data_IF_736195730362
#
_entry.id   IF_736195730362
#
_cell.length_a   1.000
_cell.length_b   1.000
_cell.length_c   1.000
_cell.angle_alpha   90.00
_cell.angle_beta   90.00
_cell.angle_gamma   90.00
#
_symmetry.space_group_name_H-M   'P 1'
#
loop_
_entity.id
_entity.type
_entity.pdbx_description
1 polymer ?
#
# COMPACT_ATOMS: atom_id res chain seq x y z
N UNK A 1 25.07 42.80 0.80
CA UNK A 1 24.74 42.41 1.47
C UNK A 1 23.24 41.33 1.38
N UNK A 2 23.25 40.10 0.08
CA UNK A 2 21.67 39.58 -0.06
C UNK A 2 21.88 38.64 -0.85
N UNK A 3 22.94 37.78 -0.68
CA UNK A 3 23.23 36.49 -1.04
C UNK A 3 22.92 35.12 -0.37
N UNK A 4 22.77 35.44 1.25
CA UNK A 4 22.44 34.13 2.20
C UNK A 4 21.17 34.09 2.54
N UNK A 5 20.42 34.48 2.42
CA UNK A 5 18.40 34.14 3.04
C UNK A 5 18.05 33.24 2.34
N UNK A 6 17.73 33.37 0.77
CA UNK A 6 17.43 32.00 0.09
C UNK A 6 18.32 30.44 0.14
N UNK A 7 18.95 30.52 0.25
CA UNK A 7 19.85 29.33 0.72
C UNK A 7 19.63 28.35 2.20
N UNK A 8 19.41 29.10 3.47
CA UNK A 8 18.99 28.74 4.75
C UNK A 8 17.66 28.69 5.24
N UNK A 9 16.65 29.08 4.09
CA UNK A 9 15.39 28.64 4.13
C UNK A 9 15.43 27.61 3.62
N UNK A 10 15.49 27.61 2.12
CA UNK A 10 15.60 26.01 1.71
C UNK A 10 15.87 24.46 2.62
N UNK A 11 16.94 24.98 3.25
CA UNK A 11 17.72 23.87 4.22
C UNK A 11 16.83 23.60 5.27
N UNK A 12 16.08 24.95 6.22
CA UNK A 12 15.54 24.38 7.02
C UNK A 12 14.18 24.12 6.65
N UNK A 13 13.68 24.86 5.69
CA UNK A 13 12.25 23.66 5.15
C UNK A 13 12.20 22.43 4.53
N UNK A 14 13.21 22.02 4.17
CA UNK A 14 13.41 20.81 4.05
C UNK A 14 13.14 20.06 5.24
N UNK A 15 14.22 20.35 5.95
CA UNK A 15 14.41 19.76 7.69
C UNK A 15 12.60 19.43 8.43
N UNK A 16 12.10 20.31 8.14
CA UNK A 16 10.94 20.63 8.58
C UNK A 16 9.58 19.66 8.00
N UNK A 17 10.02 19.76 6.32
CA UNK A 17 9.03 18.90 5.70
C UNK A 17 9.68 17.47 5.98
N UNK A 18 10.28 16.84 5.67
CA UNK A 18 11.27 15.28 6.71
C UNK A 18 10.46 15.33 7.66
N UNK A 19 10.60 16.29 8.74
CA UNK A 19 9.99 15.80 10.00
C UNK A 19 8.47 15.77 9.93
N UNK A 20 7.64 16.09 8.98
CA UNK A 20 5.93 16.64 9.18
C UNK A 20 5.84 15.22 8.31
N UNK A 21 6.62 14.63 7.22
CA UNK A 21 6.22 13.26 6.64
C UNK A 21 6.72 12.38 7.31
N UNK A 22 7.57 12.19 8.23
CA UNK A 22 8.22 11.10 9.19
C UNK A 22 6.69 10.79 10.44
N UNK A 23 6.26 12.30 10.58
CA UNK A 23 5.56 12.54 11.48
C UNK A 23 3.83 11.81 10.81
N UNK A 24 3.77 12.53 9.62
CA UNK A 24 2.31 11.82 8.95
C UNK A 24 2.63 10.67 8.71
N UNK A 25 3.70 10.07 8.32
CA UNK A 25 4.01 8.30 8.04
C UNK A 25 3.76 7.64 9.52
N UNK A 26 3.96 7.80 10.76
CA UNK A 26 3.99 7.49 11.95
C UNK A 26 2.22 7.81 12.31
N UNK A 27 1.68 8.90 11.70
CA UNK A 27 0.37 8.94 12.28
C UNK A 27 -0.74 8.00 11.31
N UNK A 28 0.18 7.81 10.01
CA UNK A 28 -0.85 7.47 9.35
C UNK A 28 -0.73 5.88 9.41
N UNK A 29 0.52 5.55 9.84
CA UNK A 29 0.56 3.74 10.32
C UNK A 29 -0.38 4.00 11.73
N UNK A 30 -0.28 4.83 12.39
CA UNK A 30 -1.11 4.59 13.79
C UNK A 30 -2.47 4.83 13.50
N UNK A 31 -2.95 5.36 12.13
CA UNK A 31 -4.54 5.47 11.87
C UNK A 31 -4.82 3.68 10.84
N UNK A 32 -4.01 3.11 10.13
CA UNK A 32 -3.84 2.28 9.61
C UNK A 32 -4.02 0.47 10.80
N UNK A 33 -3.34 1.11 11.67
CA UNK A 33 -3.29 -0.31 12.83
C UNK A 33 -4.60 -0.19 13.77
N UNK A 34 -4.83 1.53 13.93
CA UNK A 34 -6.18 1.31 14.94
C UNK A 34 -6.95 -0.02 15.02
N UNK A 35 -7.63 -0.75 14.38
CA UNK A 35 -8.59 -1.72 14.64
C UNK A 35 -7.95 -2.95 14.41
N UNK A 36 -6.74 -3.23 15.12
CA UNK A 36 -6.55 -4.56 15.70
C UNK A 36 -6.65 -4.65 16.73
N UNK A 37 -7.58 -5.90 17.16
CA UNK A 37 -8.27 -6.63 18.21
C UNK A 37 -7.31 -6.72 19.71
N UNK A 38 -7.00 -5.92 20.65
CA UNK A 38 -6.14 -5.98 21.62
C UNK A 38 -5.18 -5.20 21.61
N UNK A 39 -4.36 -4.29 22.98
CA UNK A 39 -3.15 -3.49 22.94
C UNK A 39 -1.99 -3.86 22.34
N UNK A 40 -1.56 -5.29 22.75
CA UNK A 40 -0.36 -5.73 22.58
C UNK A 40 -0.16 -6.15 20.74
N UNK A 41 -1.68 -6.42 20.26
CA UNK A 41 -1.55 -6.30 18.72
C UNK A 41 -1.33 -4.91 18.11
N UNK A 42 -1.59 -3.67 18.21
CA UNK A 42 -1.62 -2.40 18.11
C UNK A 42 0.24 -2.44 18.36
N UNK A 43 0.29 -2.07 19.11
CA UNK A 43 2.04 -2.35 19.51
C UNK A 43 2.91 -3.13 18.72
N UNK A 44 2.79 -4.51 18.73
CA UNK A 44 3.82 -4.83 18.09
C UNK A 44 3.27 -4.54 16.53
N UNK A 45 2.25 -4.36 15.97
CA UNK A 45 2.23 -3.84 14.40
C UNK A 45 2.76 -2.14 14.28
N UNK A 46 2.68 -1.49 15.33
CA UNK A 46 3.15 0.06 15.19
C UNK A 46 5.03 -0.15 15.07
N UNK A 47 5.44 -1.08 16.35
CA UNK A 47 6.76 -1.62 16.15
C UNK A 47 7.38 -2.25 14.82
N UNK A 48 6.42 -3.02 14.55
CA UNK A 48 6.98 -3.61 13.11
C UNK A 48 7.41 -2.95 12.24
N UNK A 49 6.04 -1.88 11.93
CA UNK A 49 6.18 -1.24 10.91
C UNK A 49 7.09 0.06 11.04
N UNK A 50 7.43 0.07 12.62
CA UNK A 50 8.54 1.09 12.33
C UNK A 50 9.93 0.80 12.13
N UNK A 51 10.35 -0.83 12.41
CA UNK A 51 11.70 -1.88 11.96
C UNK A 51 11.68 -1.39 10.67
N UNK A 52 10.67 -1.59 9.88
CA UNK A 52 10.01 -1.66 8.36
C UNK A 52 10.59 -0.20 7.65
N UNK A 53 10.26 0.81 8.46
CA UNK A 53 10.28 1.93 8.66
C UNK A 53 11.88 2.24 8.55
N UNK A 54 12.38 1.67 9.83
CA UNK A 54 14.20 2.19 9.88
C UNK A 54 14.56 1.90 8.62
N UNK A 55 14.78 0.32 8.25
CA UNK A 55 15.23 -0.15 7.56
C UNK A 55 14.78 0.24 5.91
N UNK A 56 14.03 0.54 6.08
CA UNK A 56 13.68 1.48 4.48
C UNK A 56 14.11 2.93 4.27
N UNK A 57 14.19 3.67 5.51
CA UNK A 57 14.97 4.99 5.76
C UNK A 57 16.34 4.65 5.39
N UNK A 58 17.03 3.53 5.90
CA UNK A 58 18.36 3.08 5.66
C UNK A 58 18.99 2.94 4.53
N UNK A 59 17.98 2.41 3.69
CA UNK A 59 18.25 2.13 1.79
C UNK A 59 17.46 3.33 1.16
N UNK A 60 16.80 3.94 1.61
CA UNK A 60 15.60 5.12 0.88
C UNK A 60 16.18 6.45 1.53
N UNK A 61 16.39 7.90 1.34
CA UNK A 61 16.11 9.06 1.48
C UNK A 61 15.51 9.65 1.03
N UNK A 62 14.57 9.32 0.21
CA UNK A 62 13.55 10.63 -0.20
C UNK A 62 12.20 10.18 0.48
N UNK A 63 11.73 11.19 1.46
CA UNK A 63 10.31 11.50 1.59
C UNK A 63 9.28 10.83 0.96
N UNK A 64 8.91 11.14 -0.46
CA UNK A 64 7.75 10.74 -1.09
C UNK A 64 8.05 9.01 -1.64
N UNK A 65 9.37 8.65 -1.43
CA UNK A 65 9.65 7.10 -1.90
C UNK A 65 9.33 6.30 -0.51
N UNK A 66 9.54 6.81 1.03
CA UNK A 66 8.92 6.30 1.72
C UNK A 66 7.62 6.22 2.55
N UNK A 67 6.83 7.40 2.15
CA UNK A 67 5.79 7.64 2.17
C UNK A 67 4.92 6.18 1.26
N UNK A 68 5.21 5.93 0.34
CA UNK A 68 4.79 4.92 -0.40
C UNK A 68 5.14 3.76 0.08
N UNK A 69 6.34 3.66 0.64
CA UNK A 69 6.60 2.53 0.59
C UNK A 69 5.88 1.87 1.97
N UNK A 70 5.65 2.66 2.81
CA UNK A 70 5.93 2.29 4.59
C UNK A 70 3.83 2.24 4.19
N UNK A 71 3.39 2.81 3.47
CA UNK A 71 1.47 2.79 2.86
C UNK A 71 1.74 1.27 2.14
N UNK A 72 2.27 0.92 1.15
CA UNK A 72 2.44 -0.37 0.72
C UNK A 72 2.79 -1.14 2.15
N UNK A 73 3.47 -1.31 3.24
CA UNK A 73 3.75 -2.43 3.98
C UNK A 73 2.51 -2.54 4.54
N UNK A 74 2.13 -1.20 4.83
CA UNK A 74 0.38 -1.53 5.26
C UNK A 74 -0.50 -2.77 4.76
N UNK A 75 -0.53 -2.05 3.36
CA UNK A 75 -1.23 -2.74 2.28
C UNK A 75 -1.06 -4.36 2.42
N UNK A 76 0.25 -4.44 2.73
CA UNK A 76 0.60 -6.01 2.79
C UNK A 76 0.32 -6.92 3.79
N UNK A 77 0.59 -6.20 4.57
CA UNK A 77 -0.10 -6.65 6.32
C UNK A 77 -1.56 -6.67 6.42
N UNK A 78 -2.40 -6.12 5.48
CA UNK A 78 -4.31 -5.93 5.53
C UNK A 78 -4.21 -7.26 4.32
N UNK A 79 -3.38 -7.39 3.47
CA UNK A 79 -3.95 -8.65 2.97
C UNK A 79 -3.45 -9.65 3.69
N UNK A 80 -2.36 -10.12 4.32
CA UNK A 80 -1.56 -11.44 4.55
C UNK A 80 -2.78 -11.45 6.36
N UNK A 81 -3.11 -10.70 6.73
CA UNK A 81 -4.06 -10.59 8.04
C UNK A 81 -5.39 -11.27 7.39
N UNK A 82 -5.87 -10.29 6.33
CA UNK A 82 -7.19 -10.62 5.61
C UNK A 82 -7.10 -12.17 4.97
N UNK A 83 -6.19 -12.78 4.48
CA UNK A 83 -6.00 -13.99 4.04
C UNK A 83 -5.57 -15.41 5.10
N UNK A 84 -4.77 -14.71 6.25
CA UNK A 84 -4.86 -15.68 7.45
C UNK A 84 -6.36 -15.94 7.72
N UNK A 85 -6.78 -15.05 8.05
CA UNK A 85 -8.28 -15.31 8.62
C UNK A 85 -9.40 -15.92 7.66
N UNK A 86 -8.74 -16.14 6.41
CA UNK A 86 -9.52 -16.24 5.56
C UNK A 86 -11.01 -15.62 5.01
N UNK A 87 -10.57 -14.47 5.31
CA UNK A 87 -11.88 -13.26 4.60
C UNK A 87 -11.45 -13.13 2.70
N UNK A 88 -9.83 -13.45 2.78
CA UNK A 88 -9.40 -13.09 1.33
C UNK A 88 -9.18 -14.79 1.23
N UNK A 89 -10.02 -15.55 0.13
CA UNK A 89 -9.16 -17.10 -0.21
C UNK A 89 -8.61 -17.07 -1.54
N UNK A 90 -7.73 -17.50 -1.65
CA UNK A 90 -6.77 -17.69 -3.44
C UNK A 90 -6.37 -19.46 -3.88
N UNK A 91 -6.84 -19.47 -4.76
CA UNK A 91 -6.51 -20.98 -5.14
C UNK A 91 -5.29 -21.13 -5.68
N UNK A 92 -4.63 -21.59 -5.79
CA UNK A 92 -3.56 -22.18 -5.88
C UNK A 92 -3.07 -21.60 -7.49
N UNK A 93 -1.93 -20.64 -7.16
CA UNK A 93 -1.84 -19.68 -8.55
C UNK A 93 -2.54 -18.54 -8.59
N UNK A 94 -3.13 -18.34 -8.00
CA UNK A 94 -4.17 -17.30 -7.92
C UNK A 94 -3.41 -15.71 -7.35
N UNK A 95 -3.37 -14.73 -7.80
CA UNK A 95 -3.12 -13.39 -7.53
C UNK A 95 -4.55 -12.42 -6.79
N UNK A 96 -4.00 -11.78 -6.15
CA UNK A 96 -4.69 -10.52 -5.54
C UNK A 96 -3.99 -9.84 -4.93
N UNK A 97 -4.30 -8.47 -5.66
CA UNK A 97 -3.74 -6.77 -5.31
C UNK A 97 -4.33 -5.92 -4.96
N UNK A 98 -3.76 -5.00 -4.35
CA UNK A 98 -4.13 -3.56 -3.95
C UNK A 98 -3.27 -2.42 -4.22
N UNK A 99 -3.92 -1.59 -4.48
CA UNK A 99 -2.66 -0.17 -5.33
C UNK A 99 -3.47 1.48 -4.72
N UNK A 100 -2.57 1.95 -4.21
CA UNK A 100 -3.08 3.23 -4.52
C UNK A 100 -2.20 3.77 -5.69
N UNK A 101 -3.14 5.10 -6.21
CA UNK A 101 -2.81 5.78 -7.16
C UNK A 101 -3.15 7.48 -7.46
N UNK A 102 -2.59 8.21 -8.07
CA UNK A 102 -2.29 9.32 -7.95
C UNK A 102 -3.36 10.20 -8.67
N UNK A 103 -4.90 9.59 -8.82
CA UNK A 103 -5.94 10.13 -9.43
C UNK A 103 -7.22 9.52 -8.87
N UNK A 104 -8.57 9.69 -9.35
CA UNK A 104 -9.25 9.30 -8.54
C UNK A 104 -10.13 7.95 -9.32
N UNK A 105 -10.45 7.52 -8.73
CA UNK A 105 -10.90 6.27 -9.96
C UNK A 105 -12.73 5.93 -9.66
N UNK A 106 -13.23 6.67 -10.68
CA UNK A 106 -14.90 6.25 -10.66
C UNK A 106 -15.49 5.13 -10.28
N UNK A 107 -14.77 3.93 -9.97
CA UNK A 107 -15.37 2.78 -9.62
C UNK A 107 -15.42 1.92 -8.42
N UNK A 108 -14.83 3.40 -7.52
CA UNK A 108 -14.30 3.58 -6.04
C UNK A 108 -14.75 4.57 -5.22
N UNK A 109 -15.94 5.04 -5.68
CA UNK A 109 -16.61 6.62 -5.29
C UNK A 109 -15.87 7.48 -5.44
N UNK A 110 -14.67 7.16 -6.51
CA UNK A 110 -13.49 8.62 -6.79
C UNK A 110 -12.10 8.44 -5.53
N UNK A 111 -12.51 7.28 -5.05
CA UNK A 111 -11.00 7.05 -4.35
C UNK A 111 -9.94 7.03 -4.99
N UNK A 112 -8.89 7.42 -4.47
CA UNK A 112 -7.48 6.89 -5.40
C UNK A 112 -7.14 5.51 -5.39
N UNK A 113 -7.49 4.69 -5.57
CA UNK A 113 -7.48 3.27 -5.33
C UNK A 113 -7.63 2.63 -6.36
N UNK A 114 -7.50 1.33 -6.45
CA UNK A 114 -7.63 -0.16 -7.83
C UNK A 114 -7.30 -1.36 -7.13
N UNK A 115 -6.97 -1.95 -7.89
CA UNK A 115 -7.26 -3.65 -7.41
C UNK A 115 -6.93 -4.72 -8.63
N UNK A 116 -6.32 -5.92 -8.23
CA UNK A 116 -6.11 -6.69 -9.29
C UNK A 116 -6.89 -8.25 -8.81
N UNK A 117 -6.47 -8.95 -9.73
CA UNK A 117 -7.13 -10.69 -9.45
C UNK A 117 -6.61 -11.29 -10.63
N UNK A 118 -6.07 -12.56 -10.37
CA UNK A 118 -5.77 -13.32 -11.57
C UNK A 118 -6.16 -14.78 -10.53
N UNK A 119 -6.13 -15.70 -11.69
CA UNK A 119 -7.22 -16.82 -11.14
C UNK A 119 -8.31 -16.83 -10.28
N UNK A 120 -8.79 -18.14 -9.67
CA UNK A 120 -10.20 -17.72 -8.58
C UNK A 120 -9.56 -17.06 -7.19
N UNK A 121 -10.07 -15.87 -6.72
CA UNK A 121 -10.06 -15.47 -5.60
C UNK A 121 -11.86 -14.91 -5.22
N UNK A 122 -11.69 -15.25 -3.98
CA UNK A 122 -13.36 -14.90 -2.97
C UNK A 122 -12.85 -14.31 -1.73
N UNK A 123 -13.51 -13.35 -1.51
CA UNK A 123 -13.73 -11.88 -0.76
C UNK A 123 -15.22 -12.31 0.31
N UNK A 124 -14.97 -13.07 1.71
CA UNK A 124 -16.09 -13.19 2.75
C UNK A 124 -16.95 -13.95 1.79
N UNK A 125 -16.03 -15.45 1.52
CA UNK A 125 -17.36 -16.38 0.65
C UNK A 125 -17.97 -16.04 -0.86
N UNK A 126 -17.72 -14.85 -0.92
CA UNK A 126 -17.95 -14.68 -2.49
C UNK A 126 -17.43 -14.37 -3.69
N UNK A 127 -17.30 -14.71 -4.75
CA UNK A 127 -16.41 -14.41 -5.80
C UNK A 127 -15.56 -13.17 -5.94
N UNK A 128 -14.99 -12.41 -6.03
CA UNK A 128 -14.22 -11.17 -6.17
C UNK A 128 -14.60 -10.08 -7.15
N UNK A 129 -15.19 -10.58 -7.92
CA UNK A 129 -16.76 -9.72 -8.83
C UNK A 129 -17.87 -9.74 -7.98
N UNK A 130 -18.18 -10.71 -7.98
CA UNK A 130 -19.76 -10.85 -6.99
C UNK A 130 -19.69 -9.82 -5.52
N UNK A 131 -18.50 -10.14 -4.94
CA UNK A 131 -18.09 -9.07 -3.59
C UNK A 131 -18.40 -7.30 -4.02
N UNK A 132 -18.21 -6.71 -5.44
CA UNK A 132 -17.54 -5.51 -5.79
C UNK A 132 -16.73 -5.20 -6.10
N UNK A 133 -15.87 -6.30 -6.65
CA UNK A 133 -14.65 -6.34 -7.04
C UNK A 133 -13.42 -6.00 -6.56
N UNK A 134 -12.21 -4.86 -7.10
CA UNK A 134 -11.52 -4.23 -6.14
C UNK A 134 -12.04 -3.34 -4.42
N UNK A 135 -13.08 -2.77 -5.47
CA UNK A 135 -13.58 -1.78 -4.62
C UNK A 135 -14.08 -2.68 -2.89
N UNK A 136 -14.69 -3.27 -3.10
CA UNK A 136 -15.24 -4.58 -2.09
C UNK A 136 -13.73 -5.55 -1.72
N UNK A 137 -13.20 -5.74 -2.19
CA UNK A 137 -11.74 -6.22 -1.30
C UNK A 137 -10.77 -5.02 -0.42
N UNK A 138 -11.38 -3.75 -1.09
CA UNK A 138 -10.82 -2.67 -0.14
C UNK A 138 -11.19 -2.51 0.98
N UNK A 139 -12.94 -3.03 0.72
CA UNK A 139 -13.66 -2.77 1.74
C UNK A 139 -13.58 -4.16 3.42
N UNK A 140 -13.28 -5.11 2.24
CA UNK A 140 -12.72 -6.25 3.31
C UNK A 140 -11.36 -6.59 4.34
N UNK A 141 -10.76 -5.80 3.14
CA UNK A 141 -9.37 -5.89 4.11
C UNK A 141 -8.47 -4.81 5.12
N UNK A 142 -9.10 -3.56 4.86
CA UNK A 142 -8.78 -2.36 5.56
C UNK A 142 -10.63 -1.80 6.22
N UNK A 143 -10.27 -2.44 7.36
CA UNK A 143 -11.89 -2.15 8.40
C UNK A 143 -11.65 -0.54 9.00
N UNK A 144 -10.75 -0.29 8.89
CA UNK A 144 -10.07 1.02 9.26
C UNK A 144 -10.61 2.43 8.08
N UNK A 145 -10.93 1.94 7.56
CA UNK A 145 -11.06 2.46 5.55
C UNK A 145 -9.70 3.49 5.32
N UNK A 146 -8.77 3.38 6.11
CA UNK A 146 -7.49 3.71 5.50
C UNK A 146 -7.51 4.79 3.65
N UNK A 147 -8.28 3.50 2.89
CA UNK A 147 -8.27 3.50 1.68
C UNK A 147 -8.61 4.84 1.45
N UNK A 148 -9.54 5.65 2.32
CA UNK A 148 -10.21 6.80 1.47
C UNK A 148 -8.61 8.14 2.01
N UNK A 149 -8.40 7.64 2.38
CA UNK A 149 -6.61 9.11 1.92
C UNK A 149 -5.27 8.31 1.59
N UNK A 150 -5.70 7.41 0.59
CA UNK A 150 -4.79 6.45 -0.11
C UNK A 150 -3.86 7.87 -1.40
N UNK A 151 -2.83 7.94 -1.23
CA UNK A 151 -2.24 9.09 -2.75
C UNK A 151 -1.15 8.51 -3.20
N UNK A 152 -0.52 9.03 -3.87
CA UNK A 152 0.78 8.14 -4.07
C UNK A 152 1.72 9.93 -3.91
N UNK A 153 2.95 9.92 -3.60
CA UNK A 153 3.79 10.92 -3.23
C UNK A 153 5.02 11.31 -4.16
N UNK A 154 5.44 10.31 -4.81
CA UNK A 154 6.78 9.97 -5.92
C UNK A 154 5.87 10.84 -7.10
N UNK A 155 6.84 11.99 -7.95
CA UNK A 155 6.26 12.05 -8.49
C UNK A 155 6.48 11.83 -10.04
N UNK A 156 7.35 11.47 -9.95
CA UNK A 156 7.83 10.31 -11.55
C UNK A 156 6.99 8.96 -11.24
N UNK A 157 6.27 8.59 -10.31
CA UNK A 157 4.64 7.34 -10.24
C UNK A 157 3.44 7.83 -10.54
N UNK A 158 2.81 6.91 -10.91
CA UNK A 158 1.02 7.02 -11.27
C UNK A 158 0.58 6.86 -10.05
N UNK A 159 1.06 5.33 -9.72
CA UNK A 159 0.35 4.24 -8.90
C UNK A 159 1.76 3.32 -8.03
N UNK A 160 1.27 2.87 -6.92
CA UNK A 160 2.00 1.80 -6.54
C UNK A 160 1.40 0.89 -5.19
N UNK A 161 1.03 -0.55 -5.07
CA UNK A 161 0.91 -1.21 -4.56
C UNK A 161 1.46 -2.93 -4.26
N UNK A 162 0.36 -3.63 -3.56
CA UNK A 162 0.89 -5.06 -3.25
C UNK A 162 0.23 -5.88 -4.18
N UNK A 163 0.56 -7.51 -4.42
CA UNK A 163 0.26 -8.39 -4.92
C UNK A 163 0.45 -9.34 -3.70
N UNK A 164 -0.21 -10.79 -3.80
CA UNK A 164 -0.09 -11.66 -2.97
C UNK A 164 -0.70 -12.91 -4.03
N UNK A 165 0.38 -13.68 -4.50
CA UNK A 165 0.04 -15.22 -5.34
C UNK A 165 0.32 -15.94 -3.97
N UNK A 166 -0.79 -16.81 -4.13
CA UNK A 166 -0.28 -18.35 -3.59
C UNK A 166 0.02 -19.37 -4.26
N UNK A 167 1.26 -19.34 -4.08
CA UNK A 167 2.36 -21.09 -5.03
C UNK A 167 1.89 -22.02 -4.80
N UNK A 168 0.53 -22.48 -3.66
CA UNK A 168 0.76 -23.61 -3.74
C UNK A 168 0.86 -24.20 -2.00
N UNK A 169 0.59 -25.21 -1.51
CA UNK A 169 0.97 -26.06 -0.32
C UNK A 169 1.11 -24.72 0.74
N UNK A 170 0.39 -23.58 1.00
CA UNK A 170 0.76 -22.42 2.20
C UNK A 170 1.72 -22.07 2.08
N UNK A 171 2.13 -21.75 0.40
CA UNK A 171 3.40 -20.66 0.56
C UNK A 171 2.58 -19.40 -0.83
N UNK A 172 3.30 -18.40 -0.04
CA UNK A 172 3.10 -17.31 -0.99
C UNK A 172 4.31 -16.43 -1.40
N UNK A 173 3.99 -15.54 -2.63
CA UNK A 173 5.18 -14.56 -3.03
C UNK A 173 4.22 -13.55 -3.16
N UNK A 174 5.16 -12.44 -2.31
CA UNK A 174 4.26 -10.79 -1.86
C UNK A 174 5.28 -9.98 -2.85
N UNK A 175 4.74 -9.10 -3.77
CA UNK A 175 5.46 -8.66 -4.64
C UNK A 175 5.17 -6.76 -4.33
N UNK A 176 5.77 -6.06 -4.16
CA UNK A 176 5.56 -4.85 -4.39
C UNK A 176 6.26 -3.86 -5.09
N UNK A 177 5.45 -2.89 -5.84
CA UNK A 177 5.26 -2.52 -7.27
C UNK A 177 4.91 -0.79 -7.06
N UNK A 178 5.52 -0.57 -8.09
CA UNK A 178 4.81 0.94 -8.62
C UNK A 178 5.19 1.08 -10.12
N UNK A 179 4.34 2.15 -10.46
CA UNK A 179 4.44 2.21 -12.26
C UNK A 179 4.10 3.75 -12.42
N UNK A 180 4.59 4.00 -13.84
CA UNK A 180 3.45 4.90 -14.23
C UNK A 180 3.22 4.71 -15.51
N UNK A 181 1.69 5.38 -15.95
CA UNK A 181 0.75 5.39 -17.01
C UNK A 181 -0.28 4.59 -16.55
N UNK A 182 -1.28 4.69 -17.13
CA UNK A 182 -2.55 3.79 -17.34
C UNK A 182 -3.02 3.88 -18.39
N UNK A 183 -3.90 2.56 -18.54
CA UNK A 183 -4.40 1.58 -19.57
C UNK A 183 -5.34 2.57 -20.34
N UNK A 184 -6.18 3.27 -19.97
CA UNK A 184 -6.82 3.76 -20.16
C UNK A 184 -7.48 5.34 -19.69
N UNK A 185 -8.15 6.26 -20.17
CA UNK A 185 -8.13 7.68 -20.00
C UNK A 185 -9.30 8.20 -18.06
N UNK A 186 -9.69 6.98 -18.56
CA UNK A 186 -10.25 7.28 -16.93
C UNK A 186 -9.85 6.62 -15.65
N UNK A 187 -8.25 6.11 -16.39
CA UNK A 187 -7.57 5.78 -14.89
C UNK A 187 -7.75 5.33 -14.18
N UNK A 188 -8.42 4.30 -14.51
CA UNK A 188 -9.32 2.92 -13.71
C UNK A 188 -8.34 1.43 -14.32
N UNK A 189 -7.62 1.44 -14.75
CA UNK A 189 -7.06 0.26 -15.02
C UNK A 189 -5.39 0.88 -14.96
N UNK A 190 -4.34 -0.34 -14.96
CA UNK A 190 -2.23 -0.06 -15.27
C UNK A 190 -2.43 -1.40 -15.61
N UNK A 191 -1.51 -1.26 -16.07
CA UNK A 191 -0.83 -3.20 -16.08
C UNK A 191 0.51 -3.26 -15.56
N UNK A 192 0.09 -3.71 -14.43
CA UNK A 192 1.34 -4.19 -13.36
C UNK A 192 2.27 -5.00 -14.07
N UNK A 193 2.37 -5.41 -14.87
CA UNK A 193 3.47 -6.14 -15.85
C UNK A 193 4.51 -5.59 -15.94
N UNK A 194 4.10 -4.49 -16.51
CA UNK A 194 5.17 -3.58 -17.20
C UNK A 194 6.10 -2.20 -15.82
N UNK A 195 5.94 -2.48 -14.92
CA UNK A 195 5.90 -2.04 -13.76
C UNK A 195 7.25 -2.17 -12.92
N UNK A 196 7.55 -1.27 -11.83
CA UNK A 196 8.81 -1.96 -11.16
C UNK A 196 8.55 -2.73 -10.00
N UNK A 197 9.24 -3.87 -10.08
CA UNK A 197 9.26 -4.28 -8.74
C UNK A 197 10.47 -4.45 -7.71
N UNK A 198 10.65 -3.53 -6.73
CA UNK A 198 11.12 -2.98 -5.97
C UNK A 198 11.29 -4.26 -5.01
N UNK A 199 10.55 -4.73 -4.36
CA UNK A 199 10.42 -5.51 -3.34
C UNK A 199 9.77 -7.03 -3.12
N UNK A 200 10.46 -8.36 -3.35
CA UNK A 200 9.55 -9.61 -3.09
C UNK A 200 10.12 -10.01 -1.92
N UNK A 201 8.97 -11.24 -1.10
CA UNK A 201 9.72 -11.79 -0.17
C UNK A 201 8.34 -13.25 -0.51
N UNK A 202 8.40 -14.12 0.98
CA UNK A 202 8.44 -15.14 0.54
C UNK A 202 7.76 -15.47 1.61
N UNK A 203 6.06 -15.40 2.08
CA UNK A 203 5.14 -15.78 3.11
C UNK A 203 4.72 -16.96 3.51
N UNK A 204 4.52 -17.61 3.86
CA UNK A 204 4.12 -18.96 4.93
C UNK A 204 3.32 -18.65 6.53
N UNK A 205 2.38 -18.25 6.03
CA UNK A 205 1.13 -18.25 7.45
C UNK A 205 1.00 -19.11 8.39
#
# INVERSE_FOLDING_TARGET
MEHNRKHSLRSKGQDIIEYALMLAIVVGIGFLIYNQSNMADKINAVFGNANNLLATVEKESDPAVLHDRNYADAMAKMLKDAIAKGTVQLSDGATVGIYAQNAPNGKADKYNINGLKTGNVTVNGKDYMANGAFYGLWKAVDDSQSYTGASVAQKDKDWYGVEITNNGSGNYTVKYRDGSGYSNASKDGFRPSDSNNYKTETWNP
#
